data_IF_066529870700
#
_entry.id   IF_066529870700
#
_cell.length_a   1.000
_cell.length_b   1.000
_cell.length_c   1.000
_cell.angle_alpha   90.00
_cell.angle_beta   90.00
_cell.angle_gamma   90.00
#
_symmetry.space_group_name_H-M   'P 1'
#
loop_
_entity.id
_entity.type
_entity.pdbx_description
1 polymer ?
#
# COMPACT_ATOMS: atom_id res chain seq x y z
N UNK A 1 -4.67 -46.48 -76.53
CA UNK A 1 -5.74 -47.19 -77.89
C UNK A 1 -7.42 -48.14 -76.38
N UNK A 2 -7.96 -48.16 -76.82
CA UNK A 2 -9.49 -48.66 -76.66
C UNK A 2 -9.66 -48.89 -75.14
N UNK A 3 -10.49 -48.42 -74.34
CA UNK A 3 -11.90 -49.25 -74.65
C UNK A 3 -12.51 -50.03 -73.61
N UNK A 4 -12.97 -50.84 -73.39
CA UNK A 4 -14.72 -50.15 -72.95
C UNK A 4 -15.43 -51.18 -71.56
N UNK A 5 -15.98 -50.49 -70.72
CA UNK A 5 -17.05 -50.86 -70.51
C UNK A 5 -18.45 -51.88 -69.69
N UNK A 6 -19.01 -51.65 -69.02
CA UNK A 6 -20.03 -52.96 -68.55
C UNK A 6 -19.39 -54.00 -67.44
N UNK A 7 -20.14 -53.68 -66.36
CA UNK A 7 -21.86 -54.28 -66.04
C UNK A 7 -22.45 -53.79 -65.10
N UNK A 8 -23.57 -53.25 -65.75
CA UNK A 8 -25.19 -52.90 -64.92
C UNK A 8 -25.59 -54.25 -64.49
N UNK A 9 -25.79 -54.52 -63.34
CA UNK A 9 -27.04 -55.21 -62.65
C UNK A 9 -26.91 -55.28 -61.00
N UNK A 10 -27.95 -55.58 -60.25
CA UNK A 10 -27.65 -55.25 -58.51
C UNK A 10 -27.96 -54.43 -58.01
N UNK A 11 -28.52 -53.65 -58.79
CA UNK A 11 -29.89 -52.82 -57.85
C UNK A 11 -31.30 -53.41 -58.04
N UNK A 12 -31.86 -53.88 -57.00
CA UNK A 12 -33.60 -54.24 -56.82
C UNK A 12 -33.66 -54.81 -55.46
N UNK A 13 -33.10 -55.46 -54.90
CA UNK A 13 -33.56 -56.16 -53.85
C UNK A 13 -32.66 -55.49 -52.21
N UNK A 14 -31.79 -55.29 -52.14
CA UNK A 14 -31.68 -54.97 -50.62
C UNK A 14 -32.08 -53.72 -50.09
N UNK A 15 -33.50 -52.76 -50.52
CA UNK A 15 -33.23 -51.55 -50.44
C UNK A 15 -35.01 -51.62 -49.44
N UNK A 16 -35.18 -53.12 -49.91
CA UNK A 16 -37.17 -53.17 -48.95
C UNK A 16 -37.17 -53.80 -47.68
N UNK A 17 -35.77 -54.21 -47.14
CA UNK A 17 -35.84 -54.76 -46.10
C UNK A 17 -35.15 -53.76 -44.67
N UNK A 18 -34.35 -52.56 -45.21
CA UNK A 18 -33.63 -51.43 -44.40
C UNK A 18 -34.44 -50.65 -43.92
N UNK A 19 -35.97 -50.65 -44.77
CA UNK A 19 -36.94 -49.47 -44.75
C UNK A 19 -37.83 -49.74 -43.57
N UNK A 20 -38.31 -51.27 -43.19
CA UNK A 20 -39.14 -51.41 -42.01
C UNK A 20 -38.18 -51.29 -40.50
N UNK A 21 -36.90 -51.35 -40.77
CA UNK A 21 -35.93 -51.36 -39.50
C UNK A 21 -36.12 -50.34 -38.72
N UNK A 22 -36.00 -49.30 -39.82
CA UNK A 22 -35.50 -47.93 -39.42
C UNK A 22 -37.65 -47.40 -39.18
N UNK A 23 -38.34 -47.77 -38.98
CA UNK A 23 -39.63 -47.25 -38.84
C UNK A 23 -40.36 -47.81 -37.22
N UNK A 24 -39.54 -48.63 -36.61
CA UNK A 24 -39.55 -48.98 -35.62
C UNK A 24 -39.16 -48.16 -34.46
N UNK A 25 -37.60 -47.16 -35.11
CA UNK A 25 -36.90 -46.46 -34.02
C UNK A 25 -37.39 -45.03 -34.12
N UNK A 26 -38.48 -44.82 -34.77
CA UNK A 26 -38.97 -43.53 -34.91
C UNK A 26 -39.89 -43.23 -33.48
N UNK A 27 -40.61 -44.55 -33.59
CA UNK A 27 -41.74 -44.51 -32.44
C UNK A 27 -41.48 -44.51 -31.04
N UNK A 28 -40.32 -45.01 -30.66
CA UNK A 28 -40.01 -44.51 -29.07
C UNK A 28 -39.68 -43.00 -28.86
N UNK A 29 -38.62 -42.64 -29.69
CA UNK A 29 -38.78 -40.97 -29.41
C UNK A 29 -39.48 -40.51 -29.63
N UNK A 30 -40.70 -40.34 -30.34
CA UNK A 30 -41.86 -39.26 -30.23
C UNK A 30 -42.86 -39.92 -28.88
N UNK A 31 -42.72 -41.30 -28.66
CA UNK A 31 -43.10 -41.07 -27.11
C UNK A 31 -42.64 -40.60 -25.85
N UNK A 32 -41.15 -40.97 -25.83
CA UNK A 32 -40.23 -39.95 -24.69
C UNK A 32 -41.05 -38.81 -24.85
N UNK A 33 -40.47 -38.20 -25.77
CA UNK A 33 -40.93 -36.35 -26.14
C UNK A 33 -42.67 -35.93 -25.63
N UNK A 34 -43.35 -36.86 -26.05
CA UNK A 34 -44.97 -36.56 -25.85
C UNK A 34 -44.98 -37.03 -24.26
N UNK A 35 -44.21 -37.81 -23.63
CA UNK A 35 -44.47 -38.47 -22.05
C UNK A 35 -43.26 -37.15 -20.88
N UNK A 36 -42.82 -36.61 -21.94
CA UNK A 36 -41.97 -35.08 -21.11
C UNK A 36 -43.20 -33.72 -21.24
N UNK A 37 -43.62 -33.97 -22.11
CA UNK A 37 -44.64 -32.80 -22.41
C UNK A 37 -46.20 -32.82 -21.38
N UNK A 38 -46.29 -33.80 -21.20
CA UNK A 38 -47.74 -34.03 -20.49
C UNK A 38 -47.23 -33.92 -18.75
N UNK A 39 -45.81 -33.77 -18.20
CA UNK A 39 -46.22 -32.94 -16.85
C UNK A 39 -45.50 -31.91 -17.14
N UNK A 40 -45.55 -30.76 -17.86
CA UNK A 40 -45.02 -29.47 -17.58
C UNK A 40 -46.14 -28.92 -16.54
N UNK A 41 -45.39 -27.50 -15.53
CA UNK A 41 -46.37 -27.20 -14.88
C UNK A 41 -47.34 -26.76 -15.47
N UNK A 42 -48.76 -25.99 -14.84
CA UNK A 42 -49.45 -25.83 -15.68
C UNK A 42 -49.02 -23.93 -15.57
N UNK A 43 -49.79 -23.26 -16.78
CA UNK A 43 -49.36 -21.83 -16.33
C UNK A 43 -50.42 -21.24 -15.68
N UNK A 44 -49.29 -20.53 -14.81
CA UNK A 44 -50.35 -19.61 -13.57
C UNK A 44 -49.69 -18.08 -13.84
N UNK A 45 -50.28 -17.45 -14.54
CA UNK A 45 -50.33 -16.12 -14.75
C UNK A 45 -50.06 -15.17 -13.30
N UNK A 46 -50.93 -15.64 -12.68
CA UNK A 46 -51.02 -14.87 -11.51
C UNK A 46 -49.79 -14.82 -10.89
N UNK A 47 -48.44 -15.59 -11.48
CA UNK A 47 -46.64 -15.50 -10.71
C UNK A 47 -46.14 -14.16 -11.41
N UNK A 48 -47.13 -13.32 -12.64
CA UNK A 48 -46.57 -11.69 -13.45
C UNK A 48 -47.57 -11.11 -13.17
N UNK A 49 -48.65 -11.20 -12.27
CA UNK A 49 -49.61 -10.18 -12.25
C UNK A 49 -49.03 -9.29 -11.29
N UNK A 50 -48.42 -9.18 -10.22
CA UNK A 50 -47.64 -7.84 -10.36
C UNK A 50 -46.42 -6.99 -10.93
N UNK A 51 -46.69 -6.02 -10.96
CA UNK A 51 -45.34 -4.97 -11.32
C UNK A 51 -44.39 -4.94 -10.51
N UNK A 52 -42.78 -5.25 -10.99
CA UNK A 52 -41.85 -5.46 -10.06
C UNK A 52 -41.57 -4.27 -9.34
N UNK A 53 -41.90 -3.95 -7.87
CA UNK A 53 -40.48 -2.77 -7.64
C UNK A 53 -39.47 -3.14 -7.63
N UNK A 54 -38.53 -2.09 -7.49
CA UNK A 54 -36.94 -1.86 -7.26
C UNK A 54 -36.67 -2.64 -6.07
N UNK A 55 -35.34 -3.39 -5.75
CA UNK A 55 -34.68 -3.88 -5.11
C UNK A 55 -34.05 -2.55 -3.72
N UNK A 56 -34.24 -3.68 -2.56
CA UNK A 56 -33.68 -2.65 -1.46
C UNK A 56 -32.39 -3.13 -1.54
N UNK A 57 -31.67 -2.46 -0.86
CA UNK A 57 -29.91 -2.25 -0.98
C UNK A 57 -29.29 -3.78 -0.38
N UNK A 58 -30.58 -4.28 1.15
CA UNK A 58 -30.52 -5.74 1.51
C UNK A 58 -30.76 -6.64 0.30
N UNK A 59 -31.75 -6.70 -0.56
CA UNK A 59 -32.18 -7.48 -1.32
C UNK A 59 -30.84 -7.77 -2.21
N UNK A 60 -30.20 -6.46 -2.57
CA UNK A 60 -29.65 -6.46 -3.54
C UNK A 60 -28.07 -7.38 -2.81
N UNK A 61 -27.37 -7.25 -1.73
CA UNK A 61 -26.75 -7.90 -0.94
C UNK A 61 -27.07 -9.27 -0.34
N UNK A 62 -28.49 -9.66 -0.95
CA UNK A 62 -28.52 -11.19 -0.66
C UNK A 62 -27.73 -12.33 -1.92
N UNK A 63 -27.51 -11.23 -3.12
CA UNK A 63 -27.08 -12.20 -4.20
C UNK A 63 -25.58 -11.30 -4.69
N UNK A 64 -25.46 -9.83 -4.13
CA UNK A 64 -24.22 -9.78 -4.16
C UNK A 64 -22.68 -9.60 -3.08
N UNK A 65 -23.10 -10.15 -2.30
CA UNK A 65 -22.54 -10.69 -0.90
C UNK A 65 -21.10 -9.77 -0.62
N UNK A 66 -20.37 -9.93 -1.68
CA UNK A 66 -19.09 -9.52 -1.61
C UNK A 66 -19.09 -8.05 -1.61
N UNK A 67 -19.76 -7.62 -2.78
CA UNK A 67 -19.95 -5.85 -3.02
C UNK A 67 -20.49 -5.39 -1.87
N UNK A 68 -21.34 -5.83 -1.46
CA UNK A 68 -21.95 -5.29 0.04
C UNK A 68 -21.12 -5.74 0.98
N UNK A 69 -20.49 -6.67 1.29
CA UNK A 69 -19.65 -6.54 2.43
C UNK A 69 -18.45 -6.07 2.26
N UNK A 70 -17.86 -5.88 1.35
CA UNK A 70 -16.84 -4.55 0.62
C UNK A 70 -17.34 -2.77 0.98
N UNK A 71 -18.43 -2.58 0.65
CA UNK A 71 -18.89 -1.82 0.95
C UNK A 71 -19.16 -1.55 2.95
N UNK A 72 -20.22 -2.94 2.99
CA UNK A 72 -20.08 -2.33 4.76
C UNK A 72 -18.63 -2.52 5.61
N UNK A 73 -17.85 -2.71 5.02
CA UNK A 73 -16.36 -2.87 5.79
C UNK A 73 -15.34 -1.89 5.13
N UNK A 74 -15.60 -1.28 3.92
CA UNK A 74 -14.52 -0.21 3.78
C UNK A 74 -15.31 0.45 2.18
N UNK A 75 -16.45 0.42 1.90
CA UNK A 75 -17.13 1.71 1.33
C UNK A 75 -16.42 3.00 1.33
N UNK A 76 -16.37 3.69 2.60
CA UNK A 76 -16.77 5.04 3.22
C UNK A 76 -17.64 5.39 3.18
N UNK A 77 -17.57 6.80 2.60
CA UNK A 77 -18.62 7.59 1.85
C UNK A 77 -19.22 6.77 0.92
N UNK A 78 -18.72 5.90 0.25
CA UNK A 78 -19.85 5.17 -0.81
C UNK A 78 -20.63 4.24 -0.08
N UNK A 79 -20.85 4.09 0.98
CA UNK A 79 -22.16 3.59 1.75
C UNK A 79 -23.66 4.39 1.68
N UNK A 80 -23.92 4.26 0.46
CA UNK A 80 -25.10 4.80 0.08
C UNK A 80 -25.82 3.74 -0.93
N UNK A 81 -27.59 4.30 -1.70
CA UNK A 81 -28.19 3.38 -2.49
C UNK A 81 -27.23 2.77 -3.56
N UNK A 82 -27.20 1.40 -3.79
CA UNK A 82 -26.88 1.02 -4.57
C UNK A 82 -26.85 1.96 -6.49
N UNK A 83 -28.39 2.27 -6.18
CA UNK A 83 -29.38 2.59 -7.29
C UNK A 83 -28.64 4.61 -7.48
N UNK A 84 -27.53 5.25 -6.92
CA UNK A 84 -27.20 6.20 -6.98
C UNK A 84 -25.97 6.00 -7.99
N UNK A 85 -25.52 4.93 -8.26
CA UNK A 85 -24.20 4.62 -9.11
C UNK A 85 -24.65 3.59 -10.26
N UNK A 86 -25.67 2.55 -10.01
CA UNK A 86 -25.97 1.88 -11.06
C UNK A 86 -27.19 1.97 -11.34
N UNK A 87 -27.26 2.41 -12.25
CA UNK A 87 -28.99 3.12 -13.48
C UNK A 87 -29.56 1.29 -13.83
N UNK A 88 -28.92 0.44 -14.59
CA UNK A 88 -28.78 -0.57 -15.12
C UNK A 88 -28.56 -1.88 -14.60
N UNK A 89 -29.61 -2.87 -14.38
CA UNK A 89 -29.22 -3.95 -13.36
C UNK A 89 -29.84 -5.43 -14.24
N UNK A 90 -28.21 -6.47 -13.95
CA UNK A 90 -28.74 -7.64 -15.06
C UNK A 90 -28.55 -7.34 -16.41
N UNK A 91 -27.75 -6.45 -17.10
CA UNK A 91 -27.95 -6.43 -18.30
C UNK A 91 -26.14 -6.51 -18.91
N UNK A 92 -25.57 -7.41 -17.89
CA UNK A 92 -24.20 -7.91 -18.62
C UNK A 92 -24.32 -9.43 -19.25
N UNK A 93 -23.84 -9.31 -20.47
CA UNK A 93 -23.87 -10.20 -21.07
C UNK A 93 -22.61 -10.71 -21.59
N UNK A 94 -22.23 -12.04 -21.54
CA UNK A 94 -20.60 -12.73 -21.69
C UNK A 94 -20.68 -12.68 -23.05
N UNK A 95 -21.64 -13.15 -23.97
CA UNK A 95 -21.61 -12.97 -25.60
C UNK A 95 -20.96 -11.69 -26.13
N UNK A 96 -21.04 -10.84 -25.44
CA UNK A 96 -21.17 -9.26 -26.05
C UNK A 96 -20.39 -8.41 -25.33
N UNK A 97 -19.55 -8.77 -23.98
CA UNK A 97 -18.52 -8.78 -23.00
C UNK A 97 -19.07 -7.30 -23.17
N UNK A 98 -20.19 -6.73 -22.84
CA UNK A 98 -20.40 -5.24 -22.37
C UNK A 98 -20.12 -4.82 -20.99
N UNK A 99 -19.04 -5.44 -20.29
CA UNK A 99 -19.12 -5.03 -19.10
C UNK A 99 -18.86 -3.38 -18.28
N UNK A 100 -17.62 -3.28 -19.47
CA UNK A 100 -16.88 -1.52 -19.39
C UNK A 100 -17.93 -0.66 -19.95
N UNK A 101 -19.09 -1.06 -20.90
CA UNK A 101 -20.14 -0.10 -20.97
C UNK A 101 -21.08 0.20 -20.22
N UNK A 102 -21.33 -0.66 -19.49
CA UNK A 102 -22.44 -0.38 -18.76
C UNK A 102 -22.03 -0.52 -16.58
N UNK A 103 -20.79 0.27 -16.70
CA UNK A 103 -20.26 0.25 -15.55
C UNK A 103 -20.20 1.75 -15.25
N UNK A 104 -21.21 2.21 -13.80
CA UNK A 104 -20.84 3.74 -13.82
C UNK A 104 -19.33 4.49 -13.62
N UNK A 105 -19.28 5.31 -14.25
CA UNK A 105 -17.99 5.84 -14.42
C UNK A 105 -17.44 6.93 -13.10
N UNK A 106 -16.79 6.49 -12.31
CA UNK A 106 -16.15 7.55 -11.51
C UNK A 106 -16.17 9.17 -11.78
N UNK A 107 -15.93 9.79 -12.92
CA UNK A 107 -16.05 11.08 -13.09
C UNK A 107 -17.27 11.03 -12.73
N UNK A 108 -18.66 10.88 -13.29
CA UNK A 108 -19.95 11.17 -12.88
C UNK A 108 -19.86 12.47 -11.58
N UNK A 109 -19.32 11.86 -10.63
CA UNK A 109 -19.59 12.40 -9.40
C UNK A 109 -17.96 13.13 -8.78
N UNK A 110 -16.90 12.53 -8.71
CA UNK A 110 -15.45 12.76 -8.68
C UNK A 110 -14.67 13.65 -10.12
N UNK A 111 -13.82 14.50 -10.11
CA UNK A 111 -13.19 15.01 -10.60
C UNK A 111 -12.26 14.31 -10.87
N UNK A 112 -10.66 14.78 -11.21
CA UNK A 112 -9.14 14.12 -11.21
C UNK A 112 -8.38 14.38 -9.89
N UNK A 113 -8.88 13.59 -8.83
CA UNK A 113 -8.36 13.90 -7.61
C UNK A 113 -6.47 13.80 -7.64
N UNK A 114 -5.86 13.11 -8.43
CA UNK A 114 -4.38 12.63 -8.54
C UNK A 114 -4.14 13.62 -9.84
N UNK A 115 -4.76 14.52 -10.17
CA UNK A 115 -4.17 15.18 -11.62
C UNK A 115 -4.39 14.69 -12.82
N UNK A 116 -4.18 15.29 -14.40
CA UNK A 116 -4.46 15.05 -15.18
C UNK A 116 -3.66 13.67 -15.99
N UNK A 117 -2.42 13.40 -15.09
CA UNK A 117 -1.83 12.01 -15.63
C UNK A 117 -2.01 10.72 -15.14
N UNK A 118 -2.93 10.56 -14.07
CA UNK A 118 -3.82 9.03 -13.05
C UNK A 118 -4.95 9.40 -13.31
N UNK A 119 -5.81 9.14 -14.62
CA UNK A 119 -7.04 9.55 -15.02
C UNK A 119 -7.75 8.08 -15.06
N UNK A 120 -7.33 6.98 -15.15
CA UNK A 120 -8.01 5.26 -15.24
C UNK A 120 -7.45 5.03 -14.05
N UNK A 121 -8.74 5.59 -13.26
CA UNK A 121 -9.04 5.04 -11.75
C UNK A 121 -9.04 3.56 -11.63
N UNK A 122 -9.72 2.84 -12.04
CA UNK A 122 -9.97 1.52 -11.88
C UNK A 122 -8.37 0.64 -11.89
N UNK A 123 -7.38 1.53 -12.61
CA UNK A 123 -6.35 0.60 -12.58
C UNK A 123 -5.61 0.55 -11.06
N UNK A 124 -5.85 1.51 -10.38
CA UNK A 124 -5.63 1.47 -8.84
C UNK A 124 -6.87 1.10 -7.96
N UNK A 125 -7.74 1.85 -8.54
CA UNK A 125 -9.03 1.44 -7.27
C UNK A 125 -9.13 0.41 -7.91
N UNK A 126 -8.62 -0.85 -7.72
CA UNK A 126 -9.70 -2.17 -8.68
C UNK A 126 -11.08 -2.62 -7.67
N UNK A 127 -11.05 -2.27 -6.56
CA UNK A 127 -12.80 -2.47 -6.17
C UNK A 127 -13.13 -1.00 -5.48
N UNK A 128 -14.43 -0.52 -7.01
CA UNK A 128 -15.06 0.69 -6.59
C UNK A 128 -16.01 0.25 -5.29
N UNK A 129 -16.40 -0.57 -5.01
CA UNK A 129 -16.52 -0.96 -3.36
C UNK A 129 -16.05 -0.67 -2.48
N UNK A 130 -14.61 -0.89 -2.20
CA UNK A 130 -13.58 -0.44 -1.20
C UNK A 130 -12.71 0.30 -1.77
N UNK A 131 -13.00 1.96 -2.41
CA UNK A 131 -11.74 2.46 -3.44
C UNK A 131 -10.97 3.09 -2.66
N UNK A 132 -10.88 2.73 -1.12
CA UNK A 132 -9.44 3.44 -0.75
C UNK A 132 -8.81 1.92 -0.20
N UNK A 133 -9.24 0.88 -0.38
CA UNK A 133 -8.18 -0.05 -0.32
C UNK A 133 -7.45 -0.49 -1.34
N UNK A 134 -6.39 -0.04 -1.84
CA UNK A 134 -5.34 -0.28 -3.03
C UNK A 134 -4.38 -0.88 -2.69
N UNK A 135 -4.34 -2.11 -3.21
CA UNK A 135 -3.25 -2.90 -2.97
C UNK A 135 -1.92 -2.35 -3.78
N UNK A 136 -0.90 -3.04 -3.08
CA UNK A 136 0.78 -2.97 -3.75
C UNK A 136 0.26 -3.32 -4.94
N UNK A 137 0.60 -2.72 -6.07
CA UNK A 137 1.03 -3.71 -7.26
C UNK A 137 2.03 -2.67 -7.99
N UNK A 138 2.52 -3.59 -9.24
CA UNK A 138 3.83 -3.71 -9.95
C UNK A 138 3.42 -2.48 -10.66
N UNK A 139 1.84 -1.95 -11.24
CA UNK A 139 2.12 -0.68 -11.80
C UNK A 139 1.94 0.99 -10.88
N UNK A 140 1.54 0.41 -9.84
CA UNK A 140 2.21 1.85 -8.45
C UNK A 140 3.45 1.57 -8.44
N UNK A 141 3.86 0.81 -8.35
CA UNK A 141 5.53 0.93 -7.88
C UNK A 141 6.13 1.69 -8.83
N UNK A 142 6.19 1.63 -9.74
CA UNK A 142 6.59 2.52 -11.03
C UNK A 142 6.50 4.18 -11.14
N UNK A 143 5.20 4.38 -10.16
CA UNK A 143 5.07 5.48 -10.37
C UNK A 143 4.99 6.64 -9.05
N UNK A 144 5.68 5.78 -7.88
CA UNK A 144 5.79 6.49 -6.47
C UNK A 144 6.20 7.84 -6.67
N UNK A 145 7.11 8.31 -7.59
CA UNK A 145 7.68 9.83 -7.30
C UNK A 145 6.91 10.80 -8.10
N UNK A 146 5.62 10.47 -9.08
CA UNK A 146 4.69 11.27 -10.04
C UNK A 146 3.95 11.98 -8.83
N UNK A 147 3.94 11.71 -7.50
CA UNK A 147 2.66 11.52 -6.81
C UNK A 147 3.78 12.25 -5.38
N UNK A 148 4.78 11.53 -5.00
CA UNK A 148 5.80 11.26 -3.67
C UNK A 148 6.96 11.74 -4.28
N UNK A 149 7.20 12.70 -5.13
CA UNK A 149 8.25 13.70 -5.67
C UNK A 149 9.41 14.29 -4.72
N UNK A 150 9.15 14.78 -3.26
CA UNK A 150 9.84 15.06 -2.67
C UNK A 150 10.65 13.84 -1.55
N UNK A 151 10.22 13.03 -1.63
CA UNK A 151 10.52 12.00 -0.87
C UNK A 151 11.89 11.33 -2.15
N UNK A 152 11.47 11.43 -3.28
CA UNK A 152 12.59 11.15 -4.14
C UNK A 152 13.76 11.70 -4.64
N UNK A 153 13.17 13.10 -3.83
CA UNK A 153 14.51 14.25 -3.76
C UNK A 153 15.25 14.24 -2.92
N UNK A 154 14.82 13.87 -1.48
CA UNK A 154 15.73 13.18 -0.52
C UNK A 154 16.75 12.59 -0.67
N UNK A 155 16.00 10.95 -0.81
CA UNK A 155 16.71 10.01 -1.56
C UNK A 155 18.31 10.43 -2.52
N UNK A 156 17.56 11.22 -3.57
CA UNK A 156 19.02 11.59 -4.50
C UNK A 156 19.99 12.94 -3.73
N UNK A 157 19.39 13.40 -3.32
CA UNK A 157 20.21 14.34 -2.23
C UNK A 157 20.99 13.77 -1.73
N UNK A 158 20.83 13.09 -0.73
CA UNK A 158 21.20 12.18 0.69
C UNK A 158 21.37 10.64 0.48
N UNK A 159 21.92 10.57 -0.47
CA UNK A 159 22.09 9.26 -0.75
C UNK A 159 23.40 8.12 0.00
N UNK A 160 22.00 6.89 0.15
CA UNK A 160 22.60 6.17 1.25
C UNK A 160 22.10 4.40 0.52
N UNK A 161 22.53 3.21 1.13
CA UNK A 161 21.99 1.91 0.85
C UNK A 161 20.26 1.85 0.62
N UNK A 162 19.37 2.88 1.11
CA UNK A 162 18.10 3.20 0.74
C UNK A 162 17.85 3.82 -0.46
N UNK A 163 18.87 4.44 -1.45
CA UNK A 163 18.77 5.07 -2.00
C UNK A 163 18.40 3.72 -3.45
N UNK A 164 19.16 3.27 -3.07
CA UNK A 164 19.28 1.75 -3.99
C UNK A 164 18.15 0.70 -4.03
N UNK A 165 17.10 1.13 -2.99
CA UNK A 165 15.54 0.44 -2.75
C UNK A 165 14.73 1.14 -3.70
N UNK A 166 14.26 0.18 -3.94
CA UNK A 166 12.43 0.12 -4.66
C UNK A 166 11.56 1.01 -3.16
N UNK A 167 10.61 2.02 -3.76
CA UNK A 167 9.98 2.51 -2.39
C UNK A 167 8.82 1.38 -1.76
N UNK A 168 8.70 0.41 -2.97
CA UNK A 168 7.94 -0.47 -2.05
C UNK A 168 8.61 -1.65 -1.32
N UNK A 169 10.06 -1.51 -1.34
CA UNK A 169 10.86 -2.35 -0.76
C UNK A 169 10.55 -2.12 0.71
N UNK A 170 10.03 -0.94 0.97
CA UNK A 170 9.71 -0.91 2.84
C UNK A 170 8.18 -0.99 2.69
N UNK A 171 7.45 0.10 1.21
CA UNK A 171 6.57 0.50 1.56
C UNK A 171 5.30 -0.83 0.62
N UNK A 172 5.63 -1.95 1.59
CA UNK A 172 5.29 -2.79 0.32
C UNK A 172 3.60 -3.59 0.48
N UNK A 173 3.33 -3.11 1.55
CA UNK A 173 2.01 -4.01 1.95
C UNK A 173 0.73 -3.61 0.77
N UNK A 174 0.36 -2.31 0.91
CA UNK A 174 -0.53 -1.03 0.20
C UNK A 174 -0.49 0.39 0.04
N UNK A 175 -0.93 0.91 -0.97
CA UNK A 175 -1.03 2.26 -0.96
C UNK A 175 -1.15 2.96 0.16
N UNK A 176 0.15 3.56 0.96
CA UNK A 176 0.11 4.51 2.19
C UNK A 176 -0.06 3.59 3.48
N UNK A 177 0.83 2.21 3.16
CA UNK A 177 1.74 1.32 4.07
C UNK A 177 2.55 2.28 4.94
N UNK A 178 2.59 2.33 6.16
CA UNK A 178 4.00 3.20 6.72
C UNK A 178 4.26 2.01 7.43
N UNK A 179 6.17 1.37 6.47
CA UNK A 179 6.82 0.36 7.83
C UNK A 179 7.03 0.90 8.64
N UNK A 180 7.72 -0.26 9.67
CA UNK A 180 8.10 0.11 10.94
C UNK A 180 9.90 -0.07 10.79
N UNK A 181 11.03 0.46 11.26
CA UNK A 181 11.92 0.44 10.37
C UNK A 181 12.76 -1.08 11.56
N UNK A 182 12.31 -1.28 12.54
CA UNK A 182 12.30 -2.91 12.51
C UNK A 182 12.12 -3.87 12.17
N UNK A 183 11.71 -4.08 10.79
CA UNK A 183 11.48 -4.93 9.79
C UNK A 183 13.07 -5.31 9.05
N UNK A 184 13.98 -4.07 9.18
CA UNK A 184 15.05 -4.35 8.72
C UNK A 184 16.48 -3.90 9.48
N UNK A 185 16.13 -3.03 10.58
CA UNK A 185 17.17 -2.60 11.54
C UNK A 185 16.61 -2.97 13.28
N UNK A 186 17.76 -3.28 13.91
CA UNK A 186 17.68 -3.18 14.99
C UNK A 186 18.01 -1.68 15.96
N UNK A 187 16.87 -1.64 16.65
CA UNK A 187 17.05 -0.46 17.48
C UNK A 187 18.59 -0.39 18.58
N UNK A 188 18.62 1.11 18.82
CA UNK A 188 19.97 1.47 19.24
C UNK A 188 20.09 0.99 20.77
N UNK A 189 18.54 0.88 21.22
CA UNK A 189 19.50 -0.06 22.65
C UNK A 189 17.84 -0.94 22.88
N UNK A 190 18.06 -1.47 23.88
CA UNK A 190 17.05 -2.77 23.59
C UNK A 190 15.15 -2.37 23.64
N UNK A 191 15.67 -1.02 24.49
CA UNK A 191 14.24 -0.57 25.24
C UNK A 191 13.76 0.94 24.46
N UNK A 192 14.79 1.02 22.78
CA UNK A 192 14.00 2.04 22.26
C UNK A 192 12.76 1.94 21.70
N UNK A 193 11.34 3.27 21.87
CA UNK A 193 10.88 3.09 20.74
C UNK A 193 10.38 3.47 19.63
N UNK A 194 9.62 2.54 18.86
CA UNK A 194 9.92 2.74 17.48
C UNK A 194 10.06 4.34 17.18
N UNK A 195 8.80 5.18 17.39
CA UNK A 195 8.68 6.47 17.11
C UNK A 195 9.79 7.11 17.76
N UNK A 196 11.11 7.16 18.00
CA UNK A 196 12.15 7.75 18.22
C UNK A 196 13.19 7.84 17.22
N UNK A 197 13.10 7.18 16.50
CA UNK A 197 14.02 6.52 14.95
C UNK A 197 14.26 7.79 14.43
N UNK A 198 12.94 8.47 13.74
CA UNK A 198 12.78 9.52 13.27
C UNK A 198 13.14 10.61 13.99
N UNK A 199 13.31 10.80 15.52
CA UNK A 199 13.77 12.36 15.95
C UNK A 199 15.34 12.43 15.69
N UNK A 200 15.82 11.08 15.83
CA UNK A 200 17.37 11.14 15.03
C UNK A 200 17.73 10.94 13.23
N UNK A 201 16.16 10.27 12.67
CA UNK A 201 16.81 9.74 11.50
C UNK A 201 15.39 10.36 10.38
N UNK A 202 15.79 10.99 9.49
CA UNK A 202 14.45 11.20 8.69
C UNK A 202 14.44 9.91 7.75
N UNK A 203 13.53 9.73 7.53
CA UNK A 203 13.60 8.14 6.99
C UNK A 203 14.15 7.99 5.70
N UNK A 204 14.05 8.81 4.56
CA UNK A 204 14.33 9.13 2.87
C UNK A 204 16.27 9.86 3.01
N UNK A 205 16.75 10.21 4.38
CA UNK A 205 17.62 10.58 4.35
C UNK A 205 18.33 10.30 5.62
N UNK A 206 18.71 8.81 5.93
CA UNK A 206 18.79 7.85 7.26
C UNK A 206 19.89 8.53 7.98
N UNK A 207 21.10 8.86 7.22
CA UNK A 207 22.24 9.10 7.46
C UNK A 207 22.78 10.84 7.81
N UNK A 208 21.41 11.88 7.85
CA UNK A 208 21.38 12.93 8.17
C UNK A 208 20.77 12.85 9.73
N UNK A 209 22.15 13.02 10.48
CA UNK A 209 21.24 13.12 12.34
C UNK A 209 20.73 13.96 12.13
N UNK A 210 19.41 14.22 12.58
CA UNK A 210 18.87 15.80 13.22
C UNK A 210 18.86 15.27 15.03
N UNK A 211 19.83 16.69 15.44
CA UNK A 211 19.65 16.78 16.78
C UNK A 211 18.46 17.36 17.29
N UNK A 212 17.80 17.04 18.14
CA UNK A 212 16.62 17.60 18.85
C UNK A 212 17.33 18.13 20.19
N UNK A 213 16.82 19.15 20.87
CA UNK A 213 17.60 19.72 21.87
C UNK A 213 17.19 18.60 23.31
N UNK A 214 15.65 18.10 23.34
CA UNK A 214 14.91 17.38 23.91
C UNK A 214 15.12 15.66 23.77
N UNK A 215 16.67 15.33 23.19
CA UNK A 215 17.06 14.20 22.87
C UNK A 215 16.84 13.53 24.51
N UNK A 216 16.72 12.60 24.64
CA UNK A 216 17.05 11.53 26.25
C UNK A 216 18.41 11.13 26.04
N UNK A 217 19.39 11.84 27.37
CA UNK A 217 20.70 11.75 27.73
C UNK A 217 21.28 9.92 27.44
N UNK A 218 20.19 8.84 27.59
CA UNK A 218 20.73 7.81 27.37
C UNK A 218 20.77 7.17 25.67
N UNK A 219 20.46 8.02 24.80
CA UNK A 219 20.47 7.79 22.84
C UNK A 219 21.77 8.08 23.26
N UNK A 220 22.36 9.00 23.53
CA UNK A 220 24.04 9.28 23.68
C UNK A 220 25.49 8.00 24.03
N UNK A 221 24.73 6.94 25.05
CA UNK A 221 25.19 5.79 25.53
C UNK A 221 25.31 4.95 24.78
N UNK A 222 24.08 5.11 23.47
CA UNK A 222 24.17 3.75 22.44
C UNK A 222 25.49 3.85 21.33
N UNK A 223 25.82 4.91 21.20
CA UNK A 223 26.94 5.54 20.26
C UNK A 223 28.12 5.72 20.84
N UNK A 224 28.34 6.42 22.21
CA UNK A 224 29.09 6.75 22.68
C UNK A 224 29.65 6.63 24.60
N UNK A 225 29.38 5.21 24.30
CA UNK A 225 29.27 4.72 25.80
C UNK A 225 30.10 4.99 27.00
N UNK A 226 31.31 5.39 26.30
CA UNK A 226 32.74 5.54 26.90
C UNK A 226 32.50 7.08 27.59
N UNK A 227 32.37 8.31 26.77
CA UNK A 227 31.98 9.40 26.88
C UNK A 227 31.08 9.55 27.86
N UNK A 228 29.71 8.97 27.77
CA UNK A 228 28.76 8.83 28.74
C UNK A 228 28.89 8.36 30.04
N UNK A 229 29.84 6.90 30.24
CA UNK A 229 29.95 6.51 31.08
C UNK A 229 31.06 7.82 32.29
N UNK A 230 32.20 8.54 30.93
CA UNK A 230 33.13 9.69 31.80
C UNK A 230 32.14 10.51 32.34
N UNK A 231 31.47 10.89 31.83
CA UNK A 231 30.61 12.41 31.85
C UNK A 231 29.84 11.97 33.27
N UNK A 232 28.84 10.92 33.29
CA UNK A 232 28.12 10.67 34.23
C UNK A 232 28.62 10.59 34.98
N UNK A 233 30.28 9.78 35.47
CA UNK A 233 30.87 9.53 36.60
C UNK A 233 32.29 11.22 37.47
N UNK A 234 31.98 11.83 36.44
CA UNK A 234 32.95 13.00 36.61
C UNK A 234 32.56 14.06 38.09
N UNK A 235 33.27 14.60 38.82
CA UNK A 235 32.84 15.55 39.63
C UNK A 235 32.78 16.98 39.58
N UNK A 236 32.79 17.32 38.00
CA UNK A 236 32.42 18.38 37.51
C UNK A 236 31.25 18.93 37.62
N UNK A 237 31.11 20.00 37.61
CA UNK A 237 29.74 20.49 37.33
C UNK A 237 29.16 20.15 35.76
N UNK A 238 30.15 20.23 35.05
CA UNK A 238 29.21 19.79 33.87
C UNK A 238 28.68 18.56 33.70
N UNK A 239 28.27 17.50 34.52
CA UNK A 239 27.66 15.88 34.88
C UNK A 239 26.09 16.79 35.08
N UNK A 240 25.71 17.58 35.09
CA UNK A 240 24.85 18.14 35.91
C UNK A 240 24.23 18.84 33.87
N UNK A 241 24.80 19.24 32.87
CA UNK A 241 25.09 19.58 31.77
C UNK A 241 24.24 18.41 30.53
N UNK A 242 23.08 18.79 29.98
CA UNK A 242 22.80 18.00 29.23
C UNK A 242 24.01 17.61 28.13
N UNK A 243 24.34 16.90 27.08
CA UNK A 243 24.93 16.63 25.63
C UNK A 243 24.26 17.61 25.06
N UNK A 244 23.14 17.50 25.01
CA UNK A 244 22.75 18.05 23.44
C UNK A 244 22.59 19.79 24.09
N UNK A 245 22.98 20.50 25.11
CA UNK A 245 22.95 21.81 25.60
C UNK A 245 24.32 22.47 24.95
N UNK A 246 25.00 21.63 25.01
CA UNK A 246 26.49 21.76 24.33
C UNK A 246 26.82 21.29 22.99
N UNK A 247 26.29 19.98 22.41
CA UNK A 247 26.38 19.31 21.05
C UNK A 247 25.16 19.84 20.48
N UNK A 248 24.79 20.89 19.85
CA UNK A 248 23.40 21.66 19.60
C UNK A 248 22.78 20.72 18.05
N UNK A 249 24.20 20.56 17.27
CA UNK A 249 24.07 19.85 16.27
C UNK A 249 25.07 18.48 16.20
N UNK A 250 24.64 17.75 15.86
CA UNK A 250 25.67 16.38 16.16
C UNK A 250 27.09 16.18 15.29
N UNK A 251 27.98 16.16 16.25
CA UNK A 251 29.54 16.27 15.62
C UNK A 251 29.35 17.68 15.85
N UNK A 252 29.09 18.95 15.93
CA UNK A 252 29.27 19.51 16.69
C UNK A 252 30.51 20.34 17.64
N UNK A 253 31.61 20.41 17.55
CA UNK A 253 32.41 20.55 19.10
C UNK A 253 32.24 21.83 19.55
N UNK A 254 31.75 22.17 20.52
CA UNK A 254 31.21 23.79 21.15
C UNK A 254 32.45 24.59 21.09
N UNK A 255 32.15 25.77 20.94
CA UNK A 255 33.76 26.84 21.79
C UNK A 255 33.33 26.59 23.42
N UNK A 256 34.31 26.99 24.12
CA UNK A 256 34.02 27.28 25.70
C UNK A 256 33.60 28.70 26.16
N UNK A 257 34.35 29.45 25.19
CA UNK A 257 33.85 30.80 24.90
C UNK A 257 32.50 31.01 24.68
N UNK A 258 31.46 30.14 24.53
CA UNK A 258 29.93 30.55 24.25
C UNK A 258 29.04 30.10 25.45
N UNK A 259 29.91 29.39 26.23
CA UNK A 259 29.03 29.65 27.95
C UNK A 259 30.32 30.61 28.85
N UNK A 260 31.67 30.23 28.66
CA UNK A 260 32.35 30.86 29.64
C UNK A 260 33.19 32.36 29.33
N UNK A 261 32.98 33.45 29.77
CA UNK A 261 33.50 34.67 29.34
C UNK A 261 35.05 34.87 30.07
N UNK A 262 35.74 35.87 29.63
CA UNK A 262 37.12 36.29 30.03
C UNK A 262 35.89 38.22 30.19
N UNK A 263 36.46 38.29 31.64
CA UNK A 263 37.28 38.01 32.61
C UNK A 263 36.25 37.05 33.50
N UNK A 264 35.67 37.07 33.30
CA UNK A 264 34.83 35.64 34.74
C UNK A 264 35.22 35.07 34.90
N UNK A 265 35.98 34.18 34.24
CA UNK A 265 36.58 32.67 34.39
C UNK A 265 38.09 32.82 34.24
N UNK A 266 38.57 33.33 33.66
CA UNK A 266 40.05 33.92 33.79
C UNK A 266 40.85 35.11 33.60
N UNK A 267 41.60 35.87 33.55
CA UNK A 267 41.79 37.16 33.43
C UNK A 267 42.65 37.14 32.15
N UNK A 268 42.47 38.28 31.77
CA UNK A 268 42.99 38.73 30.23
C UNK A 268 44.71 38.11 29.98
N UNK A 269 45.68 38.71 30.90
CA UNK A 269 46.85 37.97 31.11
C UNK A 269 47.03 36.37 30.67
N UNK A 270 46.13 35.80 31.30
CA UNK A 270 46.40 34.26 31.50
C UNK A 270 45.56 33.85 30.22
N UNK A 271 44.86 34.63 29.91
CA UNK A 271 44.28 33.92 28.22
C UNK A 271 45.10 34.61 27.39
N UNK A 272 45.90 35.20 27.13
CA UNK A 272 47.37 36.34 26.25
C UNK A 272 48.19 34.84 26.24
N UNK A 273 48.51 33.96 27.36
CA UNK A 273 49.54 32.86 27.54
C UNK A 273 49.02 31.90 27.34
N UNK A 274 47.25 31.20 27.31
CA UNK A 274 47.31 30.34 27.36
C UNK A 274 45.81 30.52 26.52
N UNK A 275 45.84 30.51 25.00
CA UNK A 275 44.70 30.75 23.99
C UNK A 275 43.99 29.21 23.89
N UNK A 276 44.67 28.57 24.36
CA UNK A 276 43.82 26.89 24.35
C UNK A 276 43.50 26.36 25.58
N UNK A 277 42.12 26.22 25.56
CA UNK A 277 41.66 25.61 27.37
C UNK A 277 42.22 24.33 27.71
N UNK A 278 42.17 23.70 27.01
CA UNK A 278 42.84 22.05 26.68
C UNK A 278 43.95 21.60 27.64
N UNK A 279 45.17 22.68 27.08
CA UNK A 279 46.11 22.84 27.67
C UNK A 279 45.95 22.46 29.35
N UNK A 280 45.15 22.96 30.02
CA UNK A 280 45.00 22.82 31.39
C UNK A 280 43.70 21.84 31.67
N UNK A 281 42.44 22.22 30.79
CA UNK A 281 41.57 21.56 31.00
C UNK A 281 40.81 20.50 30.79
N UNK A 282 42.11 19.69 29.99
CA UNK A 282 42.93 18.27 29.60
C UNK A 282 41.53 17.46 29.09
N UNK A 283 40.14 17.25 29.36
CA UNK A 283 38.77 16.42 28.94
C UNK A 283 37.84 17.49 29.63
N UNK A 284 36.86 17.51 28.82
CA UNK A 284 35.61 18.67 28.39
C UNK A 284 34.47 17.52 29.22
N UNK A 285 34.54 16.53 29.45
CA UNK A 285 33.65 15.44 29.70
C UNK A 285 34.36 15.24 31.42
N UNK A 286 35.47 15.25 31.22
CA UNK A 286 35.97 15.07 33.23
C UNK A 286 36.77 16.52 33.25
N UNK A 287 36.48 17.55 33.26
CA UNK A 287 36.94 18.34 34.14
C UNK A 287 37.57 18.52 35.39
N UNK A 288 38.81 18.78 35.87
CA UNK A 288 39.38 18.73 36.90
C UNK A 288 38.77 19.63 37.87
N UNK A 289 38.53 19.15 38.62
CA UNK A 289 37.81 20.12 39.66
C UNK A 289 38.78 20.47 41.20
N UNK A 290 38.63 21.45 41.64
CA UNK A 290 39.75 21.59 42.97
C UNK A 290 39.22 21.12 43.83
N UNK A 291 39.58 19.73 44.81
CA UNK A 291 39.43 19.39 45.74
C UNK A 291 39.32 20.38 47.20
#
# INVERSE_FOLDING_TARGET
>A
MSNHIQTKKLITISMMVLIAATLLVAGTASAQQTAMRDNLPAVNASLYAAEPIPLTVDQCGQCHTRHFSDLKQAGGKHQFDCRECHEVFHAYNPPRNNYAEIMPLCATCHGQPHGDKHVECINCHENPHAPKRVPMTHMLEGICSDCHGPQAVELQDFPSKHTEQACNSCHHSRHGYIPVCAECHEPHFATQAEATCMQCHPVHQPRTIALAADVDLQTCDACHADIYATWGGTPSKHAEVSCAECHTEHGLIPACSNCHETPATHNEKLMAMFPNCLDCHLDVHDLPVKK
#
